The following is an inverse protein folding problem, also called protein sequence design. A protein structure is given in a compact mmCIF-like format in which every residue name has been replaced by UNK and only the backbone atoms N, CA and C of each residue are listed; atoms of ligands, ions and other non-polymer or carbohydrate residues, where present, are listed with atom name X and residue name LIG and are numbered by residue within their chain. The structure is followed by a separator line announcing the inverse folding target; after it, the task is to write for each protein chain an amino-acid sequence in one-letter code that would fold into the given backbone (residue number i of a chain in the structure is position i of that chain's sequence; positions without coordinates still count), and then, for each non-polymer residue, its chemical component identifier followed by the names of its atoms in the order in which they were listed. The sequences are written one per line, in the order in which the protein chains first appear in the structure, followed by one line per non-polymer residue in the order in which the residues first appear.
data_IF_411163995432
#
_entry.id   IF_411163995432
#
_cell.length_a   1.000
_cell.length_b   1.000
_cell.length_c   1.000
_cell.angle_alpha   90.00
_cell.angle_beta   90.00
_cell.angle_gamma   90.00
#
_symmetry.space_group_name_H-M   'P 1'
#
loop_
_entity.id
_entity.type
_entity.pdbx_description
1 polymer ?
#
# COMPACT_ATOMS: atom_id res chain seq x y z
N UNK A 1 -13.64 28.21 -5.81
CA UNK A 1 -13.18 27.73 -5.18
C UNK A 1 -13.58 26.24 -4.56
N UNK A 2 -13.53 25.03 -4.69
CA UNK A 2 -13.74 23.90 -4.23
C UNK A 2 -14.04 23.94 -2.84
N UNK A 3 -15.00 23.01 -2.66
CA UNK A 3 -15.77 23.51 -1.36
C UNK A 3 -14.59 22.42 0.15
N UNK A 4 -14.17 23.06 1.50
CA UNK A 4 -13.53 22.76 2.15
C UNK A 4 -13.07 21.17 2.01
N UNK A 5 -14.42 20.40 2.36
CA UNK A 5 -14.76 18.79 2.57
C UNK A 5 -14.03 18.67 1.25
N UNK A 6 -14.08 18.67 0.15
CA UNK A 6 -13.46 18.39 -0.85
C UNK A 6 -12.03 18.68 -0.83
N UNK A 7 -11.66 19.37 -0.74
CA UNK A 7 -10.55 19.52 -0.32
C UNK A 7 -9.87 18.40 0.97
N UNK A 8 -10.29 18.46 1.93
CA UNK A 8 -9.94 17.50 2.97
C UNK A 8 -10.36 15.58 2.38
N UNK A 9 -11.16 15.34 0.97
CA UNK A 9 -11.45 14.20 0.50
C UNK A 9 -10.28 14.09 -0.37
N UNK A 10 -9.68 15.26 -1.09
CA UNK A 10 -8.31 14.77 -2.25
C UNK A 10 -7.12 14.72 -0.95
N UNK A 11 -6.94 15.52 -0.06
CA UNK A 11 -5.80 15.36 0.90
C UNK A 11 -5.48 14.02 1.68
N UNK A 12 -6.90 13.21 2.11
CA UNK A 12 -6.91 12.01 2.78
C UNK A 12 -6.38 11.15 1.64
N UNK A 13 -7.34 11.01 0.51
CA UNK A 13 -6.99 9.97 -0.48
C UNK A 13 -5.32 10.29 -0.57
N UNK A 14 -5.09 11.57 -1.21
CA UNK A 14 -3.65 11.59 -1.22
C UNK A 14 -2.31 11.13 -0.12
N UNK A 15 -2.81 11.28 1.19
CA UNK A 15 -2.15 10.48 2.33
C UNK A 15 -2.23 8.69 1.97
N UNK A 16 -3.48 8.45 1.84
CA UNK A 16 -3.68 6.86 1.77
C UNK A 16 -2.87 6.28 0.48
N UNK A 17 -2.98 6.84 -0.28
CA UNK A 17 -2.48 6.15 -1.56
C UNK A 17 -0.59 6.27 -1.47
N UNK A 18 0.15 7.49 -0.50
CA UNK A 18 1.39 7.59 -0.47
C UNK A 18 1.21 6.26 0.48
N UNK A 19 0.63 6.02 2.09
CA UNK A 19 0.81 5.14 2.55
C UNK A 19 0.83 3.08 1.75
N UNK A 20 -0.22 3.70 1.00
CA UNK A 20 -0.04 2.14 0.20
C UNK A 20 1.64 1.90 -0.32
N UNK A 21 1.41 2.92 -1.56
CA UNK A 21 2.96 2.91 -1.98
C UNK A 21 4.28 2.41 -1.10
N UNK A 22 4.09 3.50 0.10
CA UNK A 22 5.14 3.17 1.36
C UNK A 22 5.09 1.45 2.01
N UNK A 23 3.71 1.02 2.35
CA UNK A 23 3.40 -0.31 2.43
C UNK A 23 4.08 -1.37 1.52
N UNK A 24 3.87 -1.40 0.01
CA UNK A 24 4.31 -2.15 -0.95
C UNK A 24 5.81 -1.67 -0.78
N UNK A 25 6.28 -0.98 -0.96
CA UNK A 25 7.70 -0.85 -1.19
C UNK A 25 8.42 -1.26 -0.34
N UNK A 26 8.23 -1.34 0.54
CA UNK A 26 8.79 -1.45 1.95
C UNK A 26 9.19 -3.61 2.06
N UNK A 27 7.87 -3.93 1.29
CA UNK A 27 7.49 -5.18 1.34
C UNK A 27 8.14 -6.21 0.38
N UNK A 28 8.37 -5.35 -0.46
CA UNK A 28 8.86 -5.51 -2.18
C UNK A 28 10.67 -5.50 -1.87
N UNK A 29 11.15 -4.43 -1.34
CA UNK A 29 12.40 -4.21 -0.89
C UNK A 29 13.32 -5.76 0.52
N UNK A 30 12.14 -5.65 1.14
CA UNK A 30 12.97 -6.90 1.89
C UNK A 30 12.77 -7.92 1.44
N UNK A 31 11.89 -8.33 0.31
CA UNK A 31 11.58 -9.79 -0.59
C UNK A 31 12.90 -9.63 -1.01
N UNK A 32 13.12 -8.57 -1.72
CA UNK A 32 14.09 -8.49 -2.78
C UNK A 32 15.55 -9.02 -2.27
N UNK A 33 15.87 -8.12 -1.00
CA UNK A 33 17.23 -8.05 -0.12
C UNK A 33 17.31 -9.52 0.45
N UNK A 34 16.12 -10.04 0.68
CA UNK A 34 16.30 -11.80 1.55
C UNK A 34 16.67 -12.36 0.39
N UNK A 35 16.18 -12.33 -0.96
CA UNK A 35 16.38 -13.21 -2.39
C UNK A 35 17.97 -13.03 -2.27
N UNK A 36 18.72 -11.68 -2.43
CA UNK A 36 19.84 -11.75 -2.81
C UNK A 36 20.90 -12.31 -2.07
N UNK A 37 20.50 -12.87 -0.87
CA UNK A 37 21.58 -13.12 0.63
C UNK A 37 21.58 -14.84 0.36
N UNK A 38 22.88 -15.04 0.86
CA UNK A 38 23.43 -16.71 0.79
C UNK A 38 23.34 -17.15 2.30
N UNK A 39 21.46 -17.70 2.22
CA UNK A 39 21.33 -18.06 4.14
C UNK A 39 21.60 -19.73 3.58
N UNK A 40 22.32 -19.65 4.40
CA UNK A 40 22.09 -21.75 4.96
C UNK A 40 21.80 -21.98 6.36
N UNK A 41 21.37 -22.93 6.36
CA UNK A 41 20.98 -23.61 7.68
C UNK A 41 19.56 -24.04 7.70
N UNK A 42 19.00 -24.76 8.85
CA UNK A 42 17.62 -25.56 9.37
C UNK A 42 16.61 -24.51 8.79
N UNK A 43 16.14 -23.21 9.01
CA UNK A 43 15.71 -22.34 9.28
C UNK A 43 15.10 -21.37 7.88
N UNK A 44 16.17 -21.61 6.77
CA UNK A 44 16.18 -20.48 5.59
C UNK A 44 15.10 -20.62 4.98
N UNK A 45 14.65 -21.94 4.49
CA UNK A 45 13.26 -21.95 3.41
C UNK A 45 12.29 -21.41 4.05
N UNK A 46 12.06 -21.78 5.42
CA UNK A 46 10.72 -21.57 6.59
C UNK A 46 10.63 -19.56 6.60
N UNK A 47 12.01 -19.07 6.71
CA UNK A 47 12.08 -17.65 7.07
C UNK A 47 12.02 -16.82 5.46
N UNK A 48 12.69 -17.27 4.17
CA UNK A 48 11.91 -17.55 2.52
C UNK A 48 10.23 -17.18 3.08
N UNK A 49 9.64 -18.15 3.23
CA UNK A 49 8.29 -18.44 3.04
C UNK A 49 7.23 -17.10 4.02
N UNK A 50 7.84 -17.24 5.18
CA UNK A 50 7.30 -15.79 5.94
C UNK A 50 7.36 -14.66 5.09
N UNK A 51 8.67 -14.05 4.88
CA UNK A 51 9.04 -13.41 4.07
C UNK A 51 8.06 -13.12 2.58
N UNK A 52 8.08 -14.13 2.11
CA UNK A 52 6.89 -14.82 0.91
C UNK A 52 5.73 -14.05 1.19
N UNK A 53 5.13 -14.63 2.43
CA UNK A 53 3.64 -14.39 3.17
C UNK A 53 3.47 -13.22 3.24
N UNK A 54 4.21 -12.36 4.36
CA UNK A 54 4.27 -10.91 4.49
C UNK A 54 4.18 -10.10 3.30
N UNK A 55 5.16 -10.25 2.33
CA UNK A 55 5.25 -9.59 0.80
C UNK A 55 3.77 -9.64 0.66
N UNK A 56 2.99 -10.54 0.49
CA UNK A 56 1.58 -11.24 -0.47
C UNK A 56 0.49 -10.21 0.96
N UNK A 57 0.63 -10.47 1.91
CA UNK A 57 -0.46 -9.53 2.90
C UNK A 57 -0.32 -7.73 2.48
N UNK A 58 1.11 -7.44 2.46
CA UNK A 58 1.14 -6.15 2.09
C UNK A 58 0.43 -5.57 0.80
N UNK A 59 0.89 -6.14 -0.04
CA UNK A 59 0.52 -6.16 -0.90
C UNK A 59 -1.38 -6.16 -1.37
N UNK A 60 -2.01 -7.25 -0.60
CA UNK A 60 -3.24 -7.09 -0.47
C UNK A 60 -3.87 -5.64 0.58
N UNK A 61 -3.13 -5.58 1.16
CA UNK A 61 -3.75 -4.14 2.49
C UNK A 61 -3.25 -2.89 1.53
N UNK A 62 -2.10 -3.03 0.64
CA UNK A 62 -1.74 -1.52 -0.01
C UNK A 62 -2.69 -1.53 -1.31
N UNK A 63 -3.07 -2.84 -1.78
CA UNK A 63 -4.33 -2.81 -3.19
C UNK A 63 -5.50 -2.52 -1.96
N UNK A 64 -6.35 -2.58 -1.06
CA UNK A 64 -7.63 -1.74 -0.09
C UNK A 64 -7.19 -1.02 0.15
N UNK A 65 -5.92 -0.43 0.72
CA UNK A 65 -5.85 1.44 0.51
C UNK A 65 -6.08 2.20 -0.31
N UNK A 66 -5.13 1.46 -1.51
CA UNK A 66 -5.74 2.49 -3.08
C UNK A 66 -7.16 2.16 -3.40
N UNK A 67 -7.56 1.45 -3.22
CA UNK A 67 -9.38 1.36 -3.65
C UNK A 67 -9.79 2.26 -2.36
N UNK A 68 -9.54 2.40 -1.09
CA UNK A 68 -10.26 3.55 -0.01
C UNK A 68 -9.68 4.96 -1.07
N UNK A 69 -8.39 5.13 -1.21
CA UNK A 69 -8.01 6.43 -1.86
C UNK A 69 -8.94 6.82 -3.10
N UNK A 70 -9.10 6.08 -4.09
CA UNK A 70 -9.90 5.94 -5.35
C UNK A 70 -11.41 6.45 -4.74
N UNK A 71 -11.87 5.81 -4.13
CA UNK A 71 -13.22 5.95 -3.34
C UNK A 71 -13.27 7.10 -2.84
N UNK A 72 -12.37 7.69 -1.89
CA UNK A 72 -12.89 9.09 -1.28
C UNK A 72 -12.14 10.03 -2.29
N UNK A 73 -11.29 10.07 -3.33
CA UNK A 73 -11.32 10.77 -5.02
C UNK A 73 -12.75 10.56 -5.67
N UNK A 74 -13.59 9.56 -6.10
CA UNK A 74 -15.03 9.41 -6.42
C UNK A 74 -16.12 9.98 -5.90
N UNK A 75 -15.90 10.15 -4.65
CA UNK A 75 -16.76 11.22 -3.91
C UNK A 75 -16.63 13.00 -3.90
N UNK A 76 -15.85 12.75 -3.48
CA UNK A 76 -14.72 14.18 -3.59
C UNK A 76 -15.25 14.69 -5.49
N UNK A 77 -15.06 14.13 -6.36
CA UNK A 77 -15.86 14.49 -7.61
C UNK A 77 -17.25 14.21 -7.99
N UNK A 78 -18.49 13.59 -7.16
CA UNK A 78 -19.82 13.42 -6.96
C UNK A 78 -19.84 14.93 -6.11
N UNK A 79 -19.57 15.06 -5.14
CA UNK A 79 -19.99 16.78 -4.21
C UNK A 79 -19.54 17.78 -5.95
N UNK A 80 -18.81 18.05 -6.80
CA UNK A 80 -18.69 18.74 -7.32
C UNK A 80 -19.73 18.41 -8.92
N UNK A 81 -20.39 17.61 -8.77
CA UNK A 81 -21.14 17.21 -9.72
C UNK A 81 -22.62 18.60 -9.18
N UNK A 82 -23.34 19.31 -10.55
CA UNK A 82 -24.62 20.20 -10.28
C UNK A 82 -25.59 19.65 -9.74
#
# INVERSE_FOLDING_TARGET
MPPPEVEELKSRALKIHKLADDVEKLANTVHTEAAKMDWSGPLTDRVRGEIRTWKSRCGTAASLLREEADRLNAEARDMLKP
#
